data_IF_725488460150
#
_entry.id   IF_725488460150
#
_cell.length_a   1.000
_cell.length_b   1.000
_cell.length_c   1.000
_cell.angle_alpha   90.00
_cell.angle_beta   90.00
_cell.angle_gamma   90.00
#
_symmetry.space_group_name_H-M   'P 1'
#
loop_
_entity.id
_entity.type
_entity.pdbx_description
1 polymer ?
#
# COMPACT_ATOMS: atom_id res chain seq x y z
N UNK A 1 -10.27 -2.02 5.10
CA UNK A 1 -9.20 -1.47 4.69
C UNK A 1 -7.97 -1.97 4.87
N UNK A 2 -6.88 -2.24 4.09
CA UNK A 2 -5.69 -2.54 4.41
C UNK A 2 -4.48 -1.98 4.09
N UNK A 3 -4.09 -2.18 5.38
CA UNK A 3 -2.68 -1.21 5.66
C UNK A 3 -1.60 -1.78 5.55
N UNK A 4 -0.36 -1.38 4.16
CA UNK A 4 0.44 -1.66 3.67
C UNK A 4 1.89 -0.45 4.48
N UNK A 5 2.65 -1.36 5.16
CA UNK A 5 3.94 -0.84 5.63
C UNK A 5 4.83 -1.34 5.26
N UNK A 6 6.11 -1.01 4.74
CA UNK A 6 7.26 -1.21 4.49
C UNK A 6 8.31 -1.35 5.81
N UNK A 7 7.88 -0.57 6.71
CA UNK A 7 8.71 -0.23 8.03
C UNK A 7 7.69 -0.62 9.02
N UNK A 8 8.61 -1.44 9.76
CA UNK A 8 8.45 -2.14 10.99
C UNK A 8 8.06 -1.59 12.21
N UNK A 9 6.40 -1.18 11.62
CA UNK A 9 5.39 -0.61 12.72
C UNK A 9 5.03 -1.72 13.37
N UNK A 10 4.19 -2.33 14.46
CA UNK A 10 3.26 -3.66 14.74
C UNK A 10 1.85 -3.21 14.65
N UNK A 11 1.67 -1.58 13.80
CA UNK A 11 -0.23 -1.30 13.81
C UNK A 11 -0.02 0.20 13.30
N UNK A 12 -0.88 0.47 12.85
CA UNK A 12 -1.05 2.07 11.75
C UNK A 12 -1.98 2.33 13.30
N UNK A 13 -0.91 3.43 13.18
CA UNK A 13 -1.60 4.29 14.21
C UNK A 13 -2.73 5.05 14.26
N UNK A 14 -3.34 5.06 15.53
CA UNK A 14 -4.76 5.41 15.55
C UNK A 14 -5.34 6.62 15.12
N UNK A 15 -4.31 7.69 15.33
CA UNK A 15 -4.55 9.02 14.41
C UNK A 15 -5.11 8.62 12.57
N UNK A 16 -3.80 7.90 12.33
CA UNK A 16 -4.03 7.44 10.95
C UNK A 16 -5.66 7.05 10.29
N UNK A 17 -5.82 5.76 11.30
CA UNK A 17 -7.59 5.35 11.07
C UNK A 17 -8.60 6.61 11.31
N UNK A 18 -8.18 7.37 12.77
CA UNK A 18 -9.34 8.29 13.18
C UNK A 18 -9.56 9.31 11.32
N UNK A 19 -8.44 9.55 10.56
CA UNK A 19 -8.39 10.55 9.74
C UNK A 19 -9.46 9.88 8.53
N UNK A 20 -8.86 8.70 8.35
CA UNK A 20 -9.06 7.63 7.14
C UNK A 20 -10.46 7.58 7.15
N UNK A 21 -10.96 7.69 8.69
CA UNK A 21 -12.61 7.10 9.21
C UNK A 21 -12.89 8.41 9.23
N UNK A 22 -12.70 9.13 9.45
CA UNK A 22 -13.80 10.72 9.15
C UNK A 22 -13.83 10.84 7.92
N UNK A 23 -12.99 11.11 6.82
CA UNK A 23 -12.75 11.69 5.50
C UNK A 23 -14.04 10.28 4.91
N UNK A 24 -14.06 9.02 5.17
CA UNK A 24 -15.17 7.98 4.87
C UNK A 24 -16.26 8.80 5.22
N UNK A 25 -16.65 8.58 6.52
CA UNK A 25 -18.05 9.11 7.05
C UNK A 25 -18.42 10.43 6.02
N UNK A 26 -17.34 11.76 5.68
CA UNK A 26 -17.67 12.55 5.25
C UNK A 26 -17.85 11.95 4.04
N UNK A 27 -17.36 11.59 3.17
CA UNK A 27 -17.38 10.81 1.75
C UNK A 27 -19.13 10.33 1.50
N UNK A 28 -19.47 9.40 2.24
CA UNK A 28 -20.87 8.44 2.85
C UNK A 28 -21.72 9.75 2.96
N UNK A 29 -21.91 10.59 3.76
CA UNK A 29 -22.52 11.68 4.03
C UNK A 29 -23.23 12.57 2.98
N UNK A 30 -22.00 12.94 1.95
CA UNK A 30 -22.54 13.60 0.18
C UNK A 30 -22.72 13.03 -0.25
N UNK A 31 -22.39 11.55 -0.47
CA UNK A 31 -23.10 10.91 -1.47
C UNK A 31 -24.69 10.35 -1.15
N UNK A 32 -25.49 10.78 0.34
CA UNK A 32 -26.04 10.44 0.76
C UNK A 32 -26.61 9.05 1.34
N UNK A 33 -25.58 8.40 1.58
CA UNK A 33 -25.18 6.86 1.73
C UNK A 33 -24.68 6.58 3.21
N UNK A 34 -25.73 5.43 3.77
CA UNK A 34 -24.68 5.16 5.23
C UNK A 34 -23.53 4.89 5.33
N UNK A 35 -22.95 5.14 5.78
CA UNK A 35 -21.57 5.05 6.26
C UNK A 35 -21.10 3.26 6.84
N UNK A 36 -20.58 2.28 6.04
CA UNK A 36 -20.21 1.39 6.90
C UNK A 36 -19.14 1.22 7.75
N UNK A 37 -19.09 0.23 8.98
CA UNK A 37 -18.13 0.26 9.67
C UNK A 37 -16.55 -0.06 8.67
N UNK A 38 -15.75 0.28 9.18
CA UNK A 38 -14.52 0.36 8.74
C UNK A 38 -13.48 -1.11 9.33
N UNK A 39 -13.45 -2.12 8.95
CA UNK A 39 -12.39 -3.02 9.37
C UNK A 39 -10.88 -2.81 8.96
N UNK A 40 -9.92 -2.59 10.37
CA UNK A 40 -8.71 -2.77 9.49
C UNK A 40 -8.03 -3.82 9.33
N UNK A 41 -6.69 -4.11 8.69
CA UNK A 41 -6.66 -5.42 8.04
C UNK A 41 -5.29 -5.06 7.95
N UNK A 42 -4.01 -5.59 9.01
CA UNK A 42 -2.41 -5.01 8.99
C UNK A 42 -2.15 -6.03 8.26
N UNK A 43 -1.63 -5.95 7.13
CA UNK A 43 -0.83 -7.19 6.37
C UNK A 43 0.36 -7.03 6.62
N UNK A 44 1.19 -8.42 7.29
CA UNK A 44 2.42 -8.26 7.58
C UNK A 44 3.15 -8.70 5.88
N UNK A 45 3.53 -7.67 5.35
CA UNK A 45 4.51 -7.81 3.94
C UNK A 45 5.90 -7.45 4.14
N UNK A 46 7.11 -7.27 2.99
CA UNK A 46 8.32 -7.57 2.72
C UNK A 46 8.43 -6.30 3.82
N UNK A 47 9.90 -5.97 4.48
CA UNK A 47 9.96 -5.05 5.06
C UNK A 47 11.12 -4.64 4.79
N UNK A 48 11.26 -3.39 4.51
CA UNK A 48 12.71 -2.28 3.94
C UNK A 48 13.74 -2.57 5.20
N UNK A 49 15.09 -2.50 4.64
CA UNK A 49 15.91 -2.46 5.30
C UNK A 49 16.48 -1.86 5.61
N UNK A 50 16.23 -0.70 5.00
CA UNK A 50 17.14 0.74 5.25
C UNK A 50 16.18 2.00 5.44
N UNK A 51 15.82 3.40 5.47
CA UNK A 51 14.89 4.26 5.47
C UNK A 51 14.55 5.35 4.41
N UNK A 52 14.70 5.01 3.26
CA UNK A 52 14.82 5.78 2.12
C UNK A 52 13.89 5.37 1.10
N UNK A 53 13.46 3.76 0.95
CA UNK A 53 12.65 2.85 0.11
C UNK A 53 11.39 2.89 0.21
N UNK A 54 10.69 3.44 1.25
CA UNK A 54 9.81 3.27 1.43
C UNK A 54 8.84 3.30 0.24
N UNK A 55 8.92 4.44 -0.36
CA UNK A 55 8.12 4.80 -1.96
C UNK A 55 8.65 3.69 -2.60
N UNK A 56 9.66 3.31 -2.89
CA UNK A 56 9.81 2.00 -3.89
C UNK A 56 8.77 0.63 -3.49
N UNK A 57 8.66 0.54 -2.36
CA UNK A 57 7.88 -0.93 -1.86
C UNK A 57 6.35 -0.48 -1.76
N UNK A 58 6.23 0.63 -1.60
CA UNK A 58 4.35 0.77 -1.32
C UNK A 58 4.69 0.94 -3.50
N UNK A 59 5.21 1.29 -4.64
CA UNK A 59 4.98 1.11 -5.56
C UNK A 59 5.04 -0.38 -6.17
N UNK A 60 5.85 -1.15 -5.32
CA UNK A 60 6.10 -2.41 -5.72
C UNK A 60 5.21 -3.50 -4.88
N UNK A 61 4.52 -3.01 -3.67
CA UNK A 61 3.29 -3.93 -3.41
C UNK A 61 2.10 -3.65 -4.04
N UNK A 62 1.85 -2.13 -5.04
CA UNK A 62 0.95 -1.82 -6.07
C UNK A 62 0.89 -2.70 -6.69
N UNK A 63 2.68 -2.59 -7.12
CA UNK A 63 2.52 -3.56 -9.10
C UNK A 63 1.79 -5.07 -8.79
N UNK A 64 2.38 -5.35 -7.29
CA UNK A 64 2.68 -6.89 -7.02
C UNK A 64 0.84 -7.20 -7.14
N UNK A 65 -0.05 -6.59 -6.40
CA UNK A 65 -1.91 -6.42 -6.51
C UNK A 65 -2.09 -6.35 -7.51
N UNK A 66 -1.51 -5.43 -8.48
CA UNK A 66 -1.91 -5.22 -9.83
C UNK A 66 -1.52 -6.53 -10.81
N UNK A 67 -0.61 -7.61 -10.84
CA UNK A 67 0.09 -7.81 -11.45
C UNK A 67 -0.96 -9.33 -10.69
N UNK A 68 -0.65 -9.86 -10.06
CA UNK A 68 -1.42 -11.17 -9.17
C UNK A 68 -2.78 -11.20 -9.73
N UNK A 69 -3.38 -12.16 -10.24
CA UNK A 69 -4.70 -12.73 -10.01
C UNK A 69 -5.04 -13.53 -8.99
N UNK A 70 -5.30 -12.65 -7.66
CA UNK A 70 -5.43 -13.13 -6.89
C UNK A 70 -6.87 -12.48 -6.16
N UNK A 71 -7.85 -13.13 -5.22
CA UNK A 71 -8.95 -12.93 -5.20
C UNK A 71 -8.50 -11.52 -3.86
N UNK A 72 -8.04 -11.96 -2.91
CA UNK A 72 -7.45 -11.00 -1.58
C UNK A 72 -5.84 -10.35 -1.34
N UNK A 73 -6.08 -9.45 -1.38
CA UNK A 73 -4.72 -8.44 -1.37
C UNK A 73 -3.80 -9.36 -0.02
N UNK A 74 -4.28 -10.30 0.74
CA UNK A 74 -3.61 -10.74 1.38
C UNK A 74 -2.88 -12.25 0.81
N UNK A 75 -2.96 -12.62 0.14
CA UNK A 75 -2.65 -13.75 -0.48
C UNK A 75 -2.07 -13.48 -1.75
N UNK A 76 -1.54 -11.90 -1.97
CA UNK A 76 -0.72 -11.73 -3.16
C UNK A 76 0.84 -11.10 -2.12
N UNK A 77 -0.10 -10.53 -0.91
CA UNK A 77 1.14 -10.21 0.04
C UNK A 77 1.89 -11.04 1.21
N UNK A 78 2.35 -11.68 0.53
CA UNK A 78 2.81 -12.84 1.28
C UNK A 78 3.69 -12.94 2.11
N UNK A 79 5.44 -12.23 0.98
CA UNK A 79 6.03 -12.10 1.36
C UNK A 79 6.44 -11.63 2.43
N UNK A 80 8.00 -12.06 2.92
CA UNK A 80 8.22 -11.50 4.38
C UNK A 80 9.81 -10.69 3.91
N UNK A 81 10.74 -11.76 2.93
CA UNK A 81 11.68 -11.18 2.82
C UNK A 81 12.02 -9.77 2.50
N UNK A 82 12.53 -8.80 2.47
CA UNK A 82 13.19 -7.77 1.40
C UNK A 82 13.25 -7.93 0.13
N UNK A 83 12.51 -7.06 -0.52
CA UNK A 83 12.79 -6.92 -2.34
C UNK A 83 14.10 -6.93 -2.44
N UNK A 84 14.49 -7.26 -3.38
CA UNK A 84 16.50 -7.16 -3.41
C UNK A 84 16.17 -5.84 -4.46
N UNK A 85 17.36 -5.08 -4.77
CA UNK A 85 17.77 -4.00 -5.16
C UNK A 85 17.20 -3.87 -6.93
N UNK A 86 17.41 -5.04 -7.43
CA UNK A 86 17.14 -5.15 -8.71
C UNK A 86 15.41 -5.25 -9.06
N UNK A 87 14.38 -5.56 -7.92
CA UNK A 87 13.45 -6.05 -8.25
C UNK A 87 12.84 -4.57 -7.78
N UNK A 88 13.53 -3.27 -6.99
CA UNK A 88 12.88 -1.94 -6.92
C UNK A 88 13.88 -1.22 -8.04
N UNK A 89 14.73 -1.61 -8.63
CA UNK A 89 15.14 -0.81 -9.79
C UNK A 89 14.01 -1.08 -11.43
N UNK A 90 13.61 -1.87 -11.02
CA UNK A 90 12.79 -2.70 -12.27
C UNK A 90 11.20 -1.39 -12.13
N UNK A 91 11.30 -1.15 -10.97
CA UNK A 91 9.83 -0.68 -10.29
C UNK A 91 10.48 0.99 -11.29
N UNK A 92 11.38 1.45 -10.25
CA UNK A 92 12.02 2.75 -10.75
C UNK A 92 12.35 3.35 -12.38
N UNK A 93 12.57 2.26 -13.18
CA UNK A 93 12.85 2.34 -14.51
C UNK A 93 11.09 2.25 -15.00
N UNK A 94 10.32 1.48 -14.38
CA UNK A 94 9.26 1.68 -15.07
C UNK A 94 8.46 2.71 -15.01
N UNK A 95 8.60 3.45 -13.57
CA UNK A 95 8.34 4.74 -13.33
C UNK A 95 8.79 5.75 -14.46
N UNK A 96 10.43 5.82 -14.61
CA UNK A 96 11.03 6.59 -15.49
C UNK A 96 10.41 6.58 -16.84
N UNK A 97 10.19 5.36 -17.11
CA UNK A 97 9.62 5.25 -18.40
C UNK A 97 8.16 5.58 -18.94
N UNK A 98 7.66 5.90 -17.92
CA UNK A 98 6.12 6.35 -17.73
C UNK A 98 5.93 7.81 -17.69
N UNK A 99 6.98 8.79 -16.91
CA UNK A 99 7.28 10.15 -16.95
C UNK A 99 7.82 10.99 -17.76
N UNK A 100 8.70 9.71 -18.86
CA UNK A 100 9.31 10.26 -19.88
C UNK A 100 8.56 10.62 -20.71
N UNK A 101 7.30 9.80 -21.11
CA UNK A 101 6.39 10.16 -21.78
C UNK A 101 5.61 11.44 -21.96
N UNK A 102 5.88 12.01 -21.04
CA UNK A 102 4.98 13.56 -20.59
C UNK A 102 5.79 14.81 -20.23
N UNK A 103 7.55 14.07 -20.43
CA UNK A 103 8.59 15.81 -20.45
C UNK A 103 8.97 15.71 -22.31
#
# INVERSE_FOLDING_TARGET
>A
MYALDSLRHGSVRDELKSMVNTGLRMFYAEINTRARSLTWVFVKCAQQPGSTECGYYVMKFMQDIVRQKSITITDVLTRQAPYTQSELDMVRVEYYDFLGRYI
#
